data_IF_359634367497
#
_entry.id   IF_359634367497
#
_cell.length_a   1.000
_cell.length_b   1.000
_cell.length_c   1.000
_cell.angle_alpha   90.00
_cell.angle_beta   90.00
_cell.angle_gamma   90.00
#
_symmetry.space_group_name_H-M   'P 1'
#
loop_
_entity.id
_entity.type
_entity.pdbx_description
1 polymer ?
#
# COMPACT_ATOMS: atom_id res chain seq x y z
N UNK A 1 -11.67 -6.22 -4.18
CA UNK A 1 -10.33 -6.34 -3.33
C UNK A 1 -10.27 -5.80 -1.91
N UNK A 2 -9.36 -6.43 -1.15
CA UNK A 2 -9.56 -5.98 0.70
C UNK A 2 -8.31 -4.78 0.04
N UNK A 3 -8.18 -3.56 0.66
CA UNK A 3 -6.83 -2.65 0.94
C UNK A 3 -5.42 -3.86 1.00
N UNK A 4 -5.63 -4.26 2.05
CA UNK A 4 -4.03 -5.36 2.56
C UNK A 4 -4.01 -5.97 0.51
N UNK A 5 -5.17 -6.49 -0.16
CA UNK A 5 -4.77 -7.52 -1.14
C UNK A 5 -4.29 -6.41 -2.23
N UNK A 6 -4.45 -5.20 -2.14
CA UNK A 6 -3.88 -4.24 -3.05
C UNK A 6 -2.62 -3.54 -3.21
N UNK A 7 -2.34 -3.21 -1.53
CA UNK A 7 -1.10 -2.93 -0.94
C UNK A 7 -0.12 -3.62 -1.42
N UNK A 8 -0.24 -5.47 -1.09
CA UNK A 8 1.02 -6.06 -0.94
C UNK A 8 0.85 -6.50 -2.89
N UNK A 9 -0.33 -6.05 -3.45
CA UNK A 9 -0.34 -6.23 -4.83
C UNK A 9 0.21 -4.92 -5.60
N UNK A 10 0.35 -3.82 -5.30
CA UNK A 10 1.31 -2.85 -5.65
C UNK A 10 2.69 -2.78 -5.39
N UNK A 11 3.40 -3.13 -4.09
CA UNK A 11 4.35 -3.33 -3.96
C UNK A 11 4.68 -4.45 -4.71
N UNK A 12 4.40 -5.49 -5.02
CA UNK A 12 4.48 -6.57 -6.05
C UNK A 12 4.97 -6.13 -7.30
N UNK A 13 3.90 -5.53 -8.26
CA UNK A 13 3.81 -4.46 -9.27
C UNK A 13 5.01 -3.59 -9.56
N UNK A 14 5.61 -2.57 -8.66
CA UNK A 14 6.53 -1.94 -8.13
C UNK A 14 7.91 -2.71 -8.50
N UNK A 15 8.20 -4.09 -7.61
CA UNK A 15 9.21 -4.63 -7.47
C UNK A 15 9.91 -4.20 -5.79
N UNK A 16 9.59 -3.52 -5.16
CA UNK A 16 9.75 -3.10 -4.06
C UNK A 16 9.61 -3.98 -2.88
N UNK A 17 10.44 -3.32 -1.86
CA UNK A 17 9.95 -4.17 -0.51
C UNK A 17 9.47 -3.36 0.39
N UNK A 18 8.79 -3.93 1.27
CA UNK A 18 8.03 -3.27 2.50
C UNK A 18 8.52 -2.10 2.85
N UNK A 19 10.03 -2.12 3.44
CA UNK A 19 10.87 -0.52 3.92
C UNK A 19 11.06 0.48 2.81
N UNK A 20 11.19 -0.24 1.49
CA UNK A 20 10.84 1.06 0.01
C UNK A 20 9.71 1.29 -0.12
N UNK A 21 8.46 0.52 0.37
CA UNK A 21 7.12 1.24 0.03
C UNK A 21 6.62 2.02 1.12
N UNK A 22 7.31 1.92 2.33
CA UNK A 22 7.02 2.74 3.53
C UNK A 22 7.46 4.16 3.27
N UNK A 23 8.53 4.18 2.46
CA UNK A 23 9.45 5.36 2.76
C UNK A 23 8.95 5.85 1.28
N UNK A 24 8.66 5.34 0.29
CA UNK A 24 7.59 6.16 -0.71
C UNK A 24 6.22 6.93 -0.30
N UNK A 25 5.73 6.05 0.44
CA UNK A 25 4.20 6.71 1.33
C UNK A 25 4.86 7.19 2.80
N UNK A 26 5.97 7.60 2.77
CA UNK A 26 6.19 8.40 4.68
C UNK A 26 5.58 7.59 5.21
N UNK A 27 5.36 6.53 5.59
CA UNK A 27 5.24 6.06 6.85
C UNK A 27 6.26 4.55 7.43
N UNK A 28 5.87 4.55 8.75
CA UNK A 28 6.94 3.33 9.37
C UNK A 28 6.19 1.82 8.68
N UNK A 29 8.03 0.83 8.41
CA UNK A 29 7.99 -0.32 7.71
C UNK A 29 6.37 -1.19 8.45
N UNK A 30 6.39 -0.40 9.72
CA UNK A 30 5.98 -1.80 10.87
C UNK A 30 4.03 -1.26 10.01
N UNK A 31 3.47 0.28 9.86
CA UNK A 31 2.71 0.53 9.05
C UNK A 31 2.29 -0.38 7.87
N UNK A 32 2.96 -0.22 6.65
CA UNK A 32 2.82 -1.50 5.83
C UNK A 32 2.81 -2.73 6.12
N UNK A 33 3.63 -2.86 6.67
CA UNK A 33 3.20 -4.84 7.50
C UNK A 33 1.62 -5.23 7.73
N UNK A 34 1.20 -4.35 8.93
CA UNK A 34 -0.25 -4.07 9.50
C UNK A 34 -0.92 -3.89 8.23
N UNK A 35 -1.29 -2.90 7.52
CA UNK A 35 -1.63 -3.07 6.01
C UNK A 35 -1.86 -4.61 5.39
N UNK A 36 -0.54 -5.32 4.99
CA UNK A 36 -0.88 -6.30 4.08
C UNK A 36 -1.22 -7.31 5.06
N UNK A 37 -1.12 -7.44 6.08
CA UNK A 37 -1.46 -8.62 6.99
C UNK A 37 -2.98 -7.97 7.80
N UNK A 38 -3.56 -7.46 7.14
CA UNK A 38 -5.08 -6.66 7.24
C UNK A 38 -5.29 -6.31 8.76
N UNK A 39 -4.66 -6.35 9.67
CA UNK A 39 -4.36 -5.66 11.21
C UNK A 39 -4.94 -4.70 11.50
N UNK A 40 -4.57 -3.48 10.19
CA UNK A 40 -5.15 -2.54 10.44
C UNK A 40 -5.48 -1.60 8.97
N UNK A 41 -6.39 -0.50 8.65
CA UNK A 41 -6.61 -0.04 7.41
C UNK A 41 -6.04 1.46 7.47
N UNK A 42 -5.24 1.60 6.10
CA UNK A 42 -4.83 3.20 6.21
C UNK A 42 -6.19 4.38 6.11
N UNK A 43 -5.25 5.25 6.77
CA UNK A 43 -6.26 6.07 7.19
C UNK A 43 -6.44 7.31 6.15
N UNK A 44 -7.59 7.96 6.31
CA UNK A 44 -8.13 8.46 4.87
C UNK A 44 -6.92 9.21 4.12
N UNK A 45 -5.89 10.09 4.95
CA UNK A 45 -4.22 10.71 4.16
C UNK A 45 -4.11 9.53 3.86
N UNK A 46 -3.57 8.49 4.08
CA UNK A 46 -2.93 6.96 3.10
C UNK A 46 -3.93 6.86 2.11
N UNK A 47 -4.64 6.65 2.62
CA UNK A 47 -5.98 6.38 1.11
C UNK A 47 -5.85 6.94 -0.13
N UNK A 48 -5.49 8.40 0.45
CA UNK A 48 -5.77 9.04 -0.94
C UNK A 48 -4.40 9.36 -1.53
N UNK A 49 -2.99 8.82 -1.03
CA UNK A 49 -1.89 8.60 -0.92
C UNK A 49 -2.13 7.05 -2.21
N UNK A 50 -2.33 5.71 -1.40
CA UNK A 50 -2.66 4.61 -2.22
C UNK A 50 -3.45 4.64 -3.25
N UNK A 51 -4.68 5.41 -3.04
CA UNK A 51 -5.59 5.57 -4.36
C UNK A 51 -5.10 6.04 -6.14
N UNK A 52 -3.81 7.04 -5.80
CA UNK A 52 -3.45 7.18 -6.40
C UNK A 52 -2.47 6.38 -7.43
N UNK A 53 -1.87 5.47 -6.61
CA UNK A 53 -0.55 4.80 -6.76
C UNK A 53 -1.45 3.17 -7.42
N UNK A 54 -2.63 3.23 -7.12
CA UNK A 54 -3.41 2.14 -7.42
C UNK A 54 -3.92 2.17 -8.81
N UNK A 55 -4.25 3.50 -9.15
CA UNK A 55 -4.64 4.02 -10.50
C UNK A 55 -3.49 3.94 -11.69
N UNK A 56 -2.49 5.10 -11.13
CA UNK A 56 -1.10 4.57 -12.20
C UNK A 56 -1.09 3.07 -12.09
N UNK A 57 -1.51 2.19 -11.59
CA UNK A 57 -0.60 0.54 -11.92
C UNK A 57 -1.71 -0.49 -11.81
N UNK A 58 -2.77 0.39 -11.76
CA UNK A 58 -3.86 -0.84 -12.44
C UNK A 58 -4.50 -1.68 -11.39
N UNK A 59 -4.41 -1.27 -10.39
CA UNK A 59 -4.89 -2.23 -9.19
C UNK A 59 -6.14 -1.81 -8.93
N UNK A 60 -7.18 -2.85 -8.95
CA UNK A 60 -8.44 -2.56 -8.74
C UNK A 60 -9.43 -2.14 -9.65
N UNK A 61 -9.29 -2.33 -11.00
CA UNK A 61 -9.77 -2.82 -12.26
C UNK A 61 -10.68 -3.97 -12.02
#
# INVERSE_FOLDING_TARGET
>A
MTYAKRIKKLREVLLITQQELADLLNVSVVTVNRWENSKFKPTMKEQRKLVKLFIENKIGE
#
